data_IF_429259079155
#
_entry.id   IF_429259079155
#
_cell.length_a   1.000
_cell.length_b   1.000
_cell.length_c   1.000
_cell.angle_alpha   90.00
_cell.angle_beta   90.00
_cell.angle_gamma   90.00
#
_symmetry.space_group_name_H-M   'P 1'
#
loop_
_entity.id
_entity.type
_entity.pdbx_description
1 polymer ?
#
# COMPACT_ATOMS: atom_id res chain seq x y z
N UNK A 1 -12.00 17.02 -13.92
CA UNK A 1 -12.90 15.82 -13.51
C UNK A 1 -12.70 14.24 -14.00
N UNK A 2 -12.57 13.92 -14.92
CA UNK A 2 -12.31 12.69 -15.39
C UNK A 2 -10.94 11.66 -14.72
N UNK A 3 -9.85 12.17 -14.47
CA UNK A 3 -8.61 12.37 -14.23
C UNK A 3 -8.46 11.62 -13.06
N UNK A 4 -9.48 12.68 -11.83
CA UNK A 4 -9.72 12.35 -10.51
C UNK A 4 -10.96 10.77 -10.13
N UNK A 5 -11.62 10.92 -11.00
CA UNK A 5 -12.61 9.66 -11.08
C UNK A 5 -11.75 8.46 -11.25
N UNK A 6 -10.88 8.67 -11.99
CA UNK A 6 -9.84 7.50 -12.53
C UNK A 6 -9.03 7.14 -11.78
N UNK A 7 -8.42 7.97 -11.43
CA UNK A 7 -7.42 8.04 -9.96
C UNK A 7 -8.19 7.18 -8.72
N UNK A 8 -9.22 7.73 -8.39
CA UNK A 8 -10.29 6.99 -6.91
C UNK A 8 -10.48 5.81 -7.85
N UNK A 9 -11.03 5.47 -8.70
CA UNK A 9 -10.82 4.17 -9.07
C UNK A 9 -9.99 2.98 -8.85
N UNK A 10 -9.00 3.08 -9.56
CA UNK A 10 -7.56 2.47 -9.32
C UNK A 10 -7.28 2.44 -7.84
N UNK A 11 -7.46 3.60 -6.71
CA UNK A 11 -7.25 3.48 -5.65
C UNK A 11 -8.20 2.28 -5.12
N UNK A 12 -9.30 2.33 -5.54
CA UNK A 12 -10.18 1.84 -4.44
C UNK A 12 -10.14 -0.01 -5.26
N UNK A 13 -9.84 0.07 -6.41
CA UNK A 13 -9.32 -1.40 -6.81
C UNK A 13 -8.02 -2.03 -6.09
N UNK A 14 -7.02 -1.08 -6.01
CA UNK A 14 -5.80 -1.41 -5.49
C UNK A 14 -5.72 -1.92 -3.89
N UNK A 15 -6.78 -1.25 -3.04
CA UNK A 15 -7.16 -1.05 -1.64
C UNK A 15 -7.72 -2.81 -1.64
N UNK A 16 -8.44 -2.91 -2.33
CA UNK A 16 -9.36 -4.36 -2.38
C UNK A 16 -8.06 -5.69 -3.05
N UNK A 17 -7.85 -5.14 -3.73
CA UNK A 17 -6.39 -6.34 -4.09
C UNK A 17 -5.29 -6.69 -2.90
N UNK A 18 -5.24 -5.71 -1.97
CA UNK A 18 -4.35 -6.06 -0.67
C UNK A 18 -4.55 -7.17 0.23
N UNK A 19 -6.31 -7.53 -0.04
CA UNK A 19 -6.35 -8.68 0.62
C UNK A 19 -7.01 -10.22 -0.16
N UNK A 20 -6.30 -10.24 -1.28
CA UNK A 20 -5.91 -11.57 -2.22
C UNK A 20 -5.17 -12.20 -1.59
N UNK A 21 -5.56 -14.14 -2.36
CA UNK A 21 -4.86 -14.89 -1.88
C UNK A 21 -3.27 -14.88 -2.40
N UNK A 22 -3.34 -14.28 -3.92
CA UNK A 22 -2.04 -14.49 -4.55
C UNK A 22 -1.35 -13.47 -4.46
N UNK A 23 0.07 -13.78 -3.82
CA UNK A 23 0.89 -12.79 -3.78
C UNK A 23 1.45 -11.72 -5.03
N UNK A 24 0.80 -12.15 -6.09
CA UNK A 24 1.33 -11.37 -6.79
C UNK A 24 0.74 -10.22 -7.37
N UNK A 25 -1.15 -10.64 -6.93
CA UNK A 25 -2.32 -9.27 -6.78
C UNK A 25 -1.99 -8.25 -5.75
N UNK A 26 -1.43 -8.78 -5.16
CA UNK A 26 -1.06 -7.92 -3.62
C UNK A 26 0.07 -6.87 -4.20
N UNK A 27 1.47 -7.70 -4.44
CA UNK A 27 2.28 -6.96 -4.71
C UNK A 27 2.01 -5.97 -6.05
N UNK A 28 1.67 -6.33 -7.02
CA UNK A 28 0.95 -5.11 -7.89
C UNK A 28 -0.18 -4.52 -7.25
N UNK A 29 -1.42 -4.39 -6.39
CA UNK A 29 -1.61 -3.37 -5.70
C UNK A 29 -0.77 -2.27 -5.02
N UNK A 30 -0.07 -2.79 -3.98
CA UNK A 30 0.98 -2.22 -3.06
C UNK A 30 1.75 -1.38 -4.29
N UNK A 31 2.15 -1.88 -5.22
CA UNK A 31 3.15 -0.97 -6.53
C UNK A 31 2.44 0.62 -6.94
N UNK A 32 0.81 0.02 -7.22
CA UNK A 32 0.05 1.16 -7.62
C UNK A 32 -0.31 2.10 -6.38
N UNK A 33 -0.18 1.67 -5.74
CA UNK A 33 -0.87 2.63 -4.50
C UNK A 33 0.35 3.26 -4.13
N UNK A 34 1.73 2.54 -4.11
CA UNK A 34 3.29 3.59 -3.81
C UNK A 34 3.37 4.57 -5.18
N UNK A 35 2.13 4.34 -6.30
CA UNK A 35 3.00 5.42 -7.66
C UNK A 35 1.51 6.61 -7.35
N UNK A 36 0.52 6.01 -7.32
CA UNK A 36 -0.56 6.90 -6.68
C UNK A 36 0.10 7.97 -5.55
N UNK A 37 0.83 7.45 -4.56
CA UNK A 37 0.90 8.44 -3.66
C UNK A 37 1.69 9.34 -3.93
N UNK A 38 2.84 8.93 -5.01
CA UNK A 38 3.66 9.65 -5.85
C UNK A 38 3.38 10.93 -6.85
N UNK A 39 2.25 10.37 -7.25
CA UNK A 39 1.82 11.16 -8.48
C UNK A 39 0.71 12.11 -7.79
N UNK A 40 -0.10 12.17 -7.03
CA UNK A 40 -0.73 12.29 -6.32
C UNK A 40 -0.88 12.42 -4.95
N UNK A 41 -0.65 13.56 -4.17
CA UNK A 41 0.25 14.00 -3.01
C UNK A 41 -0.76 14.34 -2.22
N UNK A 42 -2.36 14.78 -2.81
CA UNK A 42 -3.18 14.33 -2.01
C UNK A 42 -3.53 13.50 -1.77
N UNK A 43 -3.10 12.14 -2.29
CA UNK A 43 -3.59 10.86 -1.68
C UNK A 43 -2.90 9.64 -0.75
N UNK A 44 -1.68 10.99 -0.44
CA UNK A 44 -0.08 10.40 -0.30
C UNK A 44 -1.08 9.79 1.55
N UNK A 45 -1.00 10.74 2.31
CA UNK A 45 -1.61 10.38 3.60
C UNK A 45 -2.78 9.22 3.61
N UNK A 46 -3.97 8.88 2.90
CA UNK A 46 -4.86 8.14 2.51
C UNK A 46 -4.42 6.85 2.23
N UNK A 47 -3.28 6.63 1.46
CA UNK A 47 -2.29 5.72 1.24
C UNK A 47 -1.76 5.28 2.42
N UNK A 48 -0.84 5.58 3.05
CA UNK A 48 0.22 5.56 4.40
C UNK A 48 -0.85 5.04 5.19
N UNK A 49 -2.18 5.09 5.65
CA UNK A 49 -2.73 5.12 6.84
C UNK A 49 -3.48 3.90 6.62
N UNK A 50 -3.68 3.76 4.88
CA UNK A 50 -4.28 2.47 4.70
C UNK A 50 -3.13 1.03 4.71
N UNK A 51 -2.31 1.33 4.34
CA UNK A 51 -0.98 0.22 4.08
C UNK A 51 -0.69 -0.07 5.42
N UNK A 52 -0.67 1.17 6.73
CA UNK A 52 -0.33 1.22 8.34
C UNK A 52 -1.44 0.21 8.72
N UNK A 53 -2.78 0.16 8.23
CA UNK A 53 -3.59 -0.51 9.04
C UNK A 53 -4.11 -1.89 8.37
N UNK A 54 -3.25 -1.86 7.20
CA UNK A 54 -3.00 -3.09 6.35
C UNK A 54 -2.27 -3.93 7.64
N UNK A 55 -0.91 -4.00 7.71
CA UNK A 55 -0.30 -3.92 8.40
C UNK A 55 -0.54 -4.94 9.99
N UNK A 56 -1.05 -3.59 10.61
CA UNK A 56 -1.76 -4.26 11.70
C UNK A 56 -2.90 -5.30 11.78
N UNK A 57 -4.02 -5.08 10.70
CA UNK A 57 -4.54 -6.12 10.80
C UNK A 57 -4.22 -7.39 10.31
N UNK A 58 -2.87 -7.77 9.85
CA UNK A 58 -2.75 -8.78 8.66
C UNK A 58 -1.30 -9.31 9.67
N UNK A 59 -0.88 -8.53 10.65
CA UNK A 59 0.53 -9.07 11.17
C UNK A 59 0.58 -8.59 12.82
N UNK A 60 -0.84 -8.56 13.16
CA UNK A 60 -1.53 -7.86 15.32
C UNK A 60 -0.15 -8.36 16.27
N UNK A 61 1.14 -9.50 15.49
CA UNK A 61 1.50 -9.86 16.89
C UNK A 61 3.26 -10.06 15.99
N UNK A 62 3.43 -8.96 15.39
CA UNK A 62 4.67 -8.72 14.10
C UNK A 62 5.20 -10.51 13.78
N UNK A 63 6.82 -10.41 13.27
CA UNK A 63 7.12 -11.62 12.54
C UNK A 63 8.68 -12.35 13.38
N UNK A 64 8.41 -11.55 14.83
CA UNK A 64 9.56 -12.21 15.73
C UNK A 64 10.41 -11.99 15.05
N UNK A 65 11.44 -12.85 14.99
CA UNK A 65 12.66 -13.69 14.43
C UNK A 65 12.60 -13.83 12.51
N UNK A 66 11.51 -14.14 12.48
CA UNK A 66 11.03 -14.38 11.21
C UNK A 66 10.93 -13.03 10.16
N UNK A 67 11.63 -13.68 9.35
CA UNK A 67 11.80 -12.35 8.42
C UNK A 67 10.26 -12.17 7.60
N UNK A 68 9.92 -10.64 7.38
CA UNK A 68 8.62 -10.47 6.57
C UNK A 68 8.35 -11.16 5.46
N UNK A 69 7.17 -11.60 5.24
CA UNK A 69 6.63 -11.78 3.96
C UNK A 69 7.06 -10.55 2.74
N UNK A 70 7.08 -10.80 2.01
CA UNK A 70 7.80 -10.20 0.53
C UNK A 70 6.34 -9.03 0.66
N UNK A 71 5.51 -9.26 0.42
CA UNK A 71 3.91 -8.17 0.49
C UNK A 71 4.21 -7.20 1.85
N UNK A 72 4.74 -7.64 2.70
CA UNK A 72 4.79 -7.03 3.69
C UNK A 72 6.25 -6.05 3.49
N UNK A 73 7.62 -6.75 3.04
CA UNK A 73 8.30 -5.80 3.27
C UNK A 73 8.22 -5.02 2.00
N UNK A 74 7.35 -4.91 1.14
CA UNK A 74 7.05 -4.56 0.07
C UNK A 74 6.10 -2.93 0.42
N UNK A 75 5.14 -2.99 1.27
CA UNK A 75 4.41 -2.00 2.23
C UNK A 75 5.52 -1.80 3.14
N UNK A 76 6.40 -2.09 3.80
CA UNK A 76 7.52 -1.32 4.20
C UNK A 76 8.08 -0.30 3.72
N UNK A 77 8.45 -1.08 2.77
CA UNK A 77 8.94 0.35 1.63
C UNK A 77 8.64 1.56 1.11
N UNK A 78 7.63 1.33 1.13
CA UNK A 78 6.20 2.15 0.46
C UNK A 78 6.04 2.95 1.78
N UNK A 79 6.29 3.18 2.77
CA UNK A 79 6.00 3.39 3.60
C UNK A 79 7.45 4.64 4.27
N UNK A 80 8.33 3.73 4.00
CA UNK A 80 9.47 4.63 4.32
C UNK A 80 9.89 5.47 3.18
N UNK A 81 9.32 5.12 1.89
CA UNK A 81 9.61 6.73 1.05
C UNK A 81 8.74 7.64 1.62
N UNK A 82 7.64 7.72 1.85
CA UNK A 82 7.00 8.91 2.37
C UNK A 82 7.38 9.63 3.70
N UNK A 83 7.98 8.85 4.48
CA UNK A 83 9.07 9.44 5.60
C UNK A 83 10.50 10.59 5.25
N UNK A 84 10.72 9.51 3.99
CA UNK A 84 12.22 10.17 3.53
C UNK A 84 11.89 11.61 2.64
N UNK A 85 10.98 11.94 2.04
CA UNK A 85 10.62 13.01 2.02
C UNK A 85 10.48 14.33 2.48
N UNK A 86 10.87 14.63 3.45
CA UNK A 86 10.69 15.32 4.32
C UNK A 86 11.81 16.93 4.12
#
# INVERSE_FOLDING_TARGET
MARRAHVTELFNRAAAQLADDKLEVRLAAIYVLREIGRDFPDLANPIFELLQNHLEARHGSGYGEAEPPIDVQAILDALLLKTGDR
#
